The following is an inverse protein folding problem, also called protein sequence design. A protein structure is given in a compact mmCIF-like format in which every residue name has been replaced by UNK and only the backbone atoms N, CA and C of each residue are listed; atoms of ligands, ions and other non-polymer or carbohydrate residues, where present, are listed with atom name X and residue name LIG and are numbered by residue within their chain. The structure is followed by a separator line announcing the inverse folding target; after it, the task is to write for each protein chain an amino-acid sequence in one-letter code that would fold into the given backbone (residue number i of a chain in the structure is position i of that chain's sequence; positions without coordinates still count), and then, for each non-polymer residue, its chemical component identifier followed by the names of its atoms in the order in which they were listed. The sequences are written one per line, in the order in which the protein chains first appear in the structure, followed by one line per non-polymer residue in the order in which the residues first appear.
data_IF_724483814211
#
_entry.id   IF_724483814211
#
_cell.length_a   1.000
_cell.length_b   1.000
_cell.length_c   1.000
_cell.angle_alpha   90.00
_cell.angle_beta   90.00
_cell.angle_gamma   90.00
#
_symmetry.space_group_name_H-M   'P 1'
#
loop_
_entity.id
_entity.type
_entity.pdbx_description
1 polymer ?
#
# COMPACT_ATOMS: atom_id res chain seq x y z
N UNK A 1 -23.18 -6.48 25.71
CA UNK A 1 -22.95 -5.99 24.12
C UNK A 1 -24.20 -4.97 24.24
N UNK A 2 -23.89 -3.97 23.84
CA UNK A 2 -25.02 -2.58 23.26
C UNK A 2 -26.23 -3.26 22.81
N UNK A 3 -27.41 -3.12 22.90
CA UNK A 3 -28.40 -3.81 22.52
C UNK A 3 -28.55 -3.33 21.05
N UNK A 4 -28.33 -2.05 20.77
CA UNK A 4 -28.16 -1.71 19.43
C UNK A 4 -27.32 -1.82 18.39
N UNK A 5 -26.27 -2.69 18.62
CA UNK A 5 -25.29 -3.24 17.92
C UNK A 5 -25.66 -4.91 17.31
N UNK A 6 -26.62 -5.70 18.60
CA UNK A 6 -27.22 -7.27 18.35
C UNK A 6 -28.42 -6.97 17.27
N UNK A 7 -29.23 -5.85 17.24
CA UNK A 7 -30.21 -5.31 16.38
C UNK A 7 -29.39 -4.82 15.30
N UNK A 8 -28.77 -4.60 15.04
CA UNK A 8 -28.19 -4.20 13.08
C UNK A 8 -27.31 -5.72 13.02
N UNK A 9 -26.77 -6.14 13.88
CA UNK A 9 -25.78 -7.78 13.70
C UNK A 9 -26.93 -8.69 13.05
N UNK A 10 -28.22 -8.33 13.80
CA UNK A 10 -29.16 -9.99 13.33
C UNK A 10 -30.43 -9.27 12.31
N UNK A 11 -30.35 -7.98 11.81
CA UNK A 11 -30.67 -7.53 10.05
C UNK A 11 -29.44 -8.26 9.50
N UNK A 12 -28.24 -7.70 9.66
CA UNK A 12 -27.07 -8.18 8.34
C UNK A 12 -26.95 -9.32 8.32
N UNK A 13 -27.86 -10.80 9.44
CA UNK A 13 -27.27 -11.72 9.36
C UNK A 13 -25.87 -12.31 9.84
N UNK A 14 -25.15 -11.09 10.45
CA UNK A 14 -23.91 -11.47 10.89
C UNK A 14 -24.02 -12.15 12.37
N UNK A 15 -23.49 -13.41 12.71
CA UNK A 15 -23.01 -13.82 13.52
C UNK A 15 -21.69 -13.46 14.45
N UNK A 16 -21.96 -13.05 15.55
CA UNK A 16 -20.90 -11.98 16.24
C UNK A 16 -20.26 -13.08 17.14
N UNK A 17 -19.06 -13.43 16.65
CA UNK A 17 -18.03 -14.13 17.70
C UNK A 17 -17.33 -13.20 18.75
N UNK A 18 -17.45 -13.32 20.33
CA UNK A 18 -16.71 -12.92 21.01
C UNK A 18 -15.57 -12.81 21.48
N UNK A 19 -13.96 -13.05 21.75
CA UNK A 19 -13.31 -13.53 22.43
C UNK A 19 -13.61 -12.98 23.87
N UNK A 20 -13.28 -13.97 24.84
CA UNK A 20 -13.30 -13.85 25.88
C UNK A 20 -12.40 -12.69 26.66
N UNK A 21 -12.87 -11.85 27.14
CA UNK A 21 -12.77 -11.02 28.13
C UNK A 21 -10.87 -11.46 28.96
N UNK A 22 -9.71 -10.11 28.43
CA UNK A 22 -8.71 -10.53 29.05
C UNK A 22 -7.44 -12.08 28.21
N UNK A 23 -8.37 -12.82 27.30
CA UNK A 23 -7.69 -13.68 26.67
C UNK A 23 -7.41 -13.16 25.07
N UNK A 24 -6.30 -12.40 24.51
CA UNK A 24 -6.42 -11.79 23.52
C UNK A 24 -5.58 -12.86 22.22
N UNK A 25 -5.85 -13.62 22.76
CA UNK A 25 -4.96 -14.56 21.68
C UNK A 25 -5.86 -15.39 20.49
N UNK A 26 -7.42 -15.17 20.79
CA UNK A 26 -7.77 -15.35 20.02
C UNK A 26 -8.37 -14.75 18.57
N UNK A 27 -8.11 -13.54 18.57
CA UNK A 27 -7.71 -12.76 17.60
C UNK A 27 -6.06 -12.64 16.89
N UNK A 28 -5.22 -13.55 16.84
CA UNK A 28 -4.28 -13.21 16.74
C UNK A 28 -3.70 -12.43 15.27
N UNK A 29 -4.73 -13.03 13.91
CA UNK A 29 -4.49 -12.70 13.06
C UNK A 29 -4.59 -10.81 13.06
N UNK A 30 -5.72 -10.52 13.53
CA UNK A 30 -6.21 -8.81 13.60
C UNK A 30 -4.82 -7.96 14.20
N UNK A 31 -4.41 -8.98 15.38
CA UNK A 31 -3.17 -8.45 16.25
C UNK A 31 -2.32 -7.94 15.29
N UNK A 32 -1.53 -8.81 14.37
CA UNK A 32 -0.63 -8.92 13.70
C UNK A 32 -0.64 -7.71 12.32
N UNK A 33 -1.97 -7.72 11.82
CA UNK A 33 -2.19 -6.93 10.98
C UNK A 33 -2.66 -5.37 11.63
N UNK A 34 -2.86 -5.50 12.60
CA UNK A 34 -3.18 -3.75 13.31
C UNK A 34 -1.92 -3.65 13.73
N UNK A 35 -0.72 -4.34 14.15
CA UNK A 35 0.25 -4.25 14.47
C UNK A 35 1.53 -3.53 13.55
N UNK A 36 1.15 -3.91 12.42
CA UNK A 36 1.58 -3.52 10.80
C UNK A 36 1.49 -1.91 10.46
N UNK A 37 0.27 -2.36 10.54
CA UNK A 37 -0.52 -0.82 10.13
C UNK A 37 -0.22 0.02 10.68
N UNK A 38 -0.09 0.16 12.41
CA UNK A 38 0.26 1.15 13.05
C UNK A 38 2.47 1.19 12.81
N UNK A 39 2.47 0.76 12.53
CA UNK A 39 4.09 0.85 12.25
C UNK A 39 4.52 1.40 11.07
N UNK A 40 3.78 1.16 9.85
CA UNK A 40 3.35 2.40 8.81
C UNK A 40 2.97 3.59 8.99
N UNK A 41 2.35 3.63 9.79
CA UNK A 41 1.68 4.78 10.24
C UNK A 41 2.30 5.70 11.34
N UNK A 42 3.15 5.27 11.89
CA UNK A 42 4.29 5.87 12.72
C UNK A 42 5.14 6.03 11.82
N UNK A 43 5.96 5.72 10.70
CA UNK A 43 6.80 5.77 9.93
C UNK A 43 6.56 7.24 8.99
N UNK A 44 4.88 7.04 8.46
CA UNK A 44 4.53 7.82 7.61
C UNK A 44 4.26 9.45 7.95
N UNK A 45 3.92 9.20 9.78
CA UNK A 45 3.62 10.12 10.12
C UNK A 45 4.45 10.92 11.26
N UNK A 46 5.27 10.29 11.18
CA UNK A 46 6.93 10.79 12.09
C UNK A 46 6.71 11.34 13.09
N UNK A 47 7.74 12.26 13.09
CA UNK A 47 7.62 13.33 14.62
C UNK A 47 6.39 14.31 14.87
N UNK A 48 5.62 14.20 13.32
CA UNK A 48 4.48 15.06 14.02
C UNK A 48 3.23 14.55 14.27
N UNK A 49 2.95 13.42 14.78
CA UNK A 49 1.41 12.86 14.69
C UNK A 49 0.47 13.35 14.62
N UNK A 50 0.13 14.21 13.56
CA UNK A 50 -0.57 14.81 13.10
C UNK A 50 -0.67 14.02 11.95
N UNK A 51 -2.68 14.44 11.57
CA UNK A 51 -2.93 14.16 10.07
C UNK A 51 -3.35 12.22 9.99
N UNK A 52 -2.97 11.45 10.70
CA UNK A 52 -2.47 10.43 10.98
C UNK A 52 -4.02 9.36 10.32
N UNK A 53 -5.26 10.27 10.12
CA UNK A 53 -6.35 10.11 9.48
C UNK A 53 -6.69 10.12 8.49
N UNK A 54 -5.94 10.94 7.47
CA UNK A 54 -5.22 11.67 5.72
C UNK A 54 -4.35 10.70 5.70
N UNK A 55 -3.72 9.83 6.08
CA UNK A 55 -2.73 8.92 6.30
C UNK A 55 -3.02 7.26 5.78
N UNK A 56 -4.29 6.89 6.52
CA UNK A 56 -4.96 5.83 6.84
C UNK A 56 -4.80 5.20 5.50
N UNK A 57 -5.52 6.02 4.49
CA UNK A 57 -5.48 5.32 3.36
C UNK A 57 -4.34 4.52 2.89
N UNK A 58 -3.10 5.87 2.51
CA UNK A 58 -2.13 4.91 1.99
C UNK A 58 -1.42 4.10 3.08
N UNK A 59 -1.64 3.98 4.07
CA UNK A 59 -1.14 3.23 5.17
C UNK A 59 -1.54 1.19 4.75
N UNK A 60 -3.33 1.74 4.80
CA UNK A 60 -4.06 0.41 4.08
C UNK A 60 -3.29 0.07 3.18
N UNK A 61 -3.55 0.70 1.80
CA UNK A 61 -3.15 0.45 1.00
C UNK A 61 -1.71 -0.26 0.62
N UNK A 62 -0.74 0.28 1.27
CA UNK A 62 0.55 -0.31 1.52
C UNK A 62 0.71 -1.65 2.27
N UNK A 63 -0.37 -2.16 3.16
CA UNK A 63 -0.27 -3.18 4.02
C UNK A 63 -0.98 -3.98 2.95
N UNK A 64 -1.98 -3.39 1.96
CA UNK A 64 -2.74 -4.39 1.35
C UNK A 64 -2.01 -5.11 -0.25
N UNK A 65 -0.82 -4.27 -0.64
CA UNK A 65 -0.09 -4.34 -1.45
C UNK A 65 0.88 -5.27 -1.27
N UNK A 66 1.55 -5.26 -0.41
CA UNK A 66 2.70 -5.88 0.34
C UNK A 66 2.92 -7.41 0.54
N UNK A 67 3.65 -7.99 0.14
CA UNK A 67 3.93 -9.30 0.22
C UNK A 67 4.01 -9.52 1.42
N UNK A 68 3.55 -10.97 2.22
CA UNK A 68 3.52 -11.52 3.71
C UNK A 68 4.40 -12.41 3.52
N UNK A 69 5.60 -12.25 4.41
CA UNK A 69 6.26 -13.14 3.93
C UNK A 69 6.15 -14.49 4.71
N UNK A 70 5.22 -14.67 5.91
CA UNK A 70 5.09 -15.59 6.33
C UNK A 70 3.91 -16.50 5.16
N UNK A 71 3.69 -15.82 4.18
CA UNK A 71 2.63 -16.71 2.78
C UNK A 71 3.01 -16.41 1.60
N UNK A 72 4.18 -15.45 1.45
CA UNK A 72 4.52 -15.38 0.13
C UNK A 72 3.33 -14.39 -0.58
N UNK A 73 2.43 -14.26 -0.35
CA UNK A 73 1.38 -14.08 -1.15
C UNK A 73 0.92 -12.16 -0.63
N UNK A 74 1.07 -11.12 -1.05
CA UNK A 74 -0.35 -10.01 -0.90
C UNK A 74 -1.56 -10.17 0.02
N UNK A 75 -2.24 -9.25 0.74
CA UNK A 75 -3.74 -9.61 0.91
C UNK A 75 -4.87 -9.27 -0.16
N UNK A 76 -4.09 -7.88 -1.08
CA UNK A 76 -4.82 -8.23 -2.38
C UNK A 76 -4.62 -9.68 -3.46
N UNK A 77 -3.57 -10.10 -3.46
CA UNK A 77 -3.41 -11.50 -3.81
C UNK A 77 -4.76 -12.16 -3.39
N UNK A 78 -4.72 -12.39 -2.70
CA UNK A 78 -5.45 -13.41 -1.44
C UNK A 78 -7.09 -13.35 -1.79
N UNK A 79 -7.10 -11.99 -1.95
CA UNK A 79 -8.83 -11.37 -2.21
C UNK A 79 -9.12 -11.91 -3.85
N UNK A 80 -8.14 -11.32 -4.51
CA UNK A 80 -8.85 -11.61 -5.92
C UNK A 80 -7.82 -12.26 -6.95
N UNK A 81 -7.38 -13.38 -6.23
CA UNK A 81 -6.52 -14.11 -6.89
C UNK A 81 -5.75 -13.73 -8.03
N UNK A 82 -5.17 -12.56 -8.29
CA UNK A 82 -4.73 -11.24 -9.37
C UNK A 82 -2.92 -10.65 -8.37
N UNK A 83 -1.88 -11.19 -8.95
CA UNK A 83 -1.13 -9.95 -8.57
C UNK A 83 -1.50 -8.68 -8.64
N UNK A 84 -1.05 -7.91 -8.14
CA UNK A 84 -1.14 -6.53 -8.15
C UNK A 84 -0.25 -5.92 -8.87
N UNK A 85 -0.67 -5.64 -10.54
CA UNK A 85 -0.13 -4.86 -11.26
C UNK A 85 -0.68 -3.33 -10.85
N UNK A 86 0.68 -2.29 -10.78
CA UNK A 86 0.45 -0.77 -10.67
C UNK A 86 -0.52 -0.53 -11.63
N UNK A 87 -1.72 0.38 -11.36
CA UNK A 87 -2.76 1.37 -11.75
C UNK A 87 -1.77 2.18 -12.66
N UNK A 88 -2.55 1.79 -13.88
CA UNK A 88 -2.77 2.44 -15.35
C UNK A 88 -2.23 4.14 -14.93
N UNK A 89 -2.90 4.24 -14.33
CA UNK A 89 -2.93 5.81 -13.68
C UNK A 89 -1.80 6.31 -12.87
N UNK A 90 -0.77 5.59 -12.62
CA UNK A 90 0.53 5.77 -12.06
C UNK A 90 1.28 5.72 -13.21
N UNK A 91 1.55 4.82 -14.13
CA UNK A 91 1.89 5.07 -15.05
C UNK A 91 1.91 6.07 -16.28
N UNK A 92 0.05 6.51 -16.05
CA UNK A 92 0.10 7.64 -17.01
C UNK A 92 0.38 8.84 -16.58
N UNK A 93 0.61 9.27 -15.18
CA UNK A 93 1.18 10.35 -14.51
C UNK A 93 3.04 10.21 -14.70
N UNK A 94 3.13 9.18 -14.40
CA UNK A 94 4.46 9.13 -14.77
C UNK A 94 5.08 9.22 -16.28
N UNK A 95 4.52 8.75 -17.48
CA UNK A 95 4.60 9.16 -18.38
C UNK A 95 3.87 10.47 -19.16
N UNK A 96 3.21 11.05 -18.17
CA UNK A 96 2.66 12.68 -18.43
C UNK A 96 4.00 13.70 -17.83
N UNK A 97 4.32 13.09 -16.58
CA UNK A 97 5.32 14.15 -16.09
C UNK A 97 6.75 13.92 -16.97
N UNK A 98 6.68 12.85 -17.69
CA UNK A 98 8.52 12.49 -18.62
C UNK A 98 8.28 13.29 -20.12
N UNK A 99 6.54 13.34 -20.49
CA UNK A 99 6.59 14.26 -21.84
C UNK A 99 6.43 15.96 -21.29
N UNK A 100 6.21 15.98 -20.25
CA UNK A 100 5.92 18.05 -19.65
C UNK A 100 7.80 17.87 -19.42
N UNK A 101 8.73 17.04 -18.78
CA UNK A 101 9.82 17.34 -18.81
C UNK A 101 10.76 17.24 -20.35
N UNK A 102 10.32 17.29 -20.96
CA UNK A 102 10.51 17.24 -22.60
C UNK A 102 11.37 16.26 -22.88
N UNK A 103 11.18 15.04 -22.03
CA UNK A 103 12.38 13.79 -22.28
C UNK A 103 12.26 13.62 -23.62
N UNK A 104 13.19 13.90 -24.50
CA UNK A 104 13.33 13.42 -26.17
C UNK A 104 14.05 12.29 -26.27
N UNK A 105 13.79 11.06 -26.15
CA UNK A 105 14.79 9.87 -25.89
C UNK A 105 15.73 9.42 -26.82
N UNK A 106 15.35 10.15 -28.19
CA UNK A 106 16.10 10.90 -29.60
C UNK A 106 17.18 11.59 -29.20
N UNK A 107 17.10 12.85 -28.93
CA UNK A 107 17.96 13.95 -28.32
C UNK A 107 19.04 13.35 -27.33
N UNK A 108 18.47 12.45 -26.25
CA UNK A 108 19.33 12.22 -25.36
C UNK A 108 20.57 11.10 -25.35
N UNK A 109 19.89 9.85 -26.69
CA UNK A 109 20.59 9.08 -27.09
C UNK A 109 21.80 9.80 -28.07
N UNK A 110 21.44 10.65 -28.92
CA UNK A 110 22.45 11.18 -30.05
C UNK A 110 23.16 12.06 -29.01
N UNK A 111 23.13 12.69 -28.10
CA UNK A 111 23.78 13.34 -27.06
C UNK A 111 24.83 13.10 -26.29
N UNK A 112 24.12 11.36 -26.15
CA UNK A 112 24.86 10.56 -25.30
C UNK A 112 25.91 10.32 -26.16
N UNK A 113 25.55 9.20 -27.21
CA UNK A 113 26.50 8.56 -28.36
C UNK A 113 27.59 9.98 -28.60
N UNK A 114 27.07 11.39 -28.38
CA UNK A 114 28.40 12.32 -29.05
C UNK A 114 28.83 12.79 -27.92
N UNK A 115 28.84 12.62 -26.59
CA UNK A 115 30.03 12.69 -25.37
C UNK A 115 30.18 11.39 -25.24
N UNK A 116 30.03 10.15 -25.95
CA UNK A 116 30.84 9.18 -25.92
C UNK A 116 32.01 9.04 -27.00
N UNK A 117 31.87 9.67 -28.16
CA UNK A 117 32.78 9.75 -29.38
C UNK A 117 33.88 11.05 -28.58
N UNK A 118 33.49 12.22 -28.30
CA UNK A 118 34.21 13.33 -27.96
C UNK A 118 35.11 12.60 -26.53
N UNK A 119 35.02 12.02 -25.81
CA UNK A 119 36.11 11.12 -24.89
C UNK A 119 36.94 10.11 -25.61
N UNK A 120 36.44 9.42 -26.51
CA UNK A 120 36.90 7.99 -27.04
C UNK A 120 38.84 9.01 -27.94
N UNK A 121 38.23 10.23 -28.91
CA UNK A 121 38.93 11.41 -29.22
C UNK A 121 39.81 12.23 -28.64
N UNK A 122 40.00 11.87 -27.07
CA UNK A 122 41.17 12.51 -26.32
C UNK A 122 41.80 10.85 -25.90
#
# INVERSE_FOLDING_TARGET
MSPLLAKVLTHYGVRHKVASPYHPQTNGQAKVSNKEIKRILEKIVCSSRKDWSKKLDDSLWANRTAMKTSMGLSPFQLVYGKAWHLPVKMEHRALWALKFLSFDPCETQNTRSRHILELEEM
#
